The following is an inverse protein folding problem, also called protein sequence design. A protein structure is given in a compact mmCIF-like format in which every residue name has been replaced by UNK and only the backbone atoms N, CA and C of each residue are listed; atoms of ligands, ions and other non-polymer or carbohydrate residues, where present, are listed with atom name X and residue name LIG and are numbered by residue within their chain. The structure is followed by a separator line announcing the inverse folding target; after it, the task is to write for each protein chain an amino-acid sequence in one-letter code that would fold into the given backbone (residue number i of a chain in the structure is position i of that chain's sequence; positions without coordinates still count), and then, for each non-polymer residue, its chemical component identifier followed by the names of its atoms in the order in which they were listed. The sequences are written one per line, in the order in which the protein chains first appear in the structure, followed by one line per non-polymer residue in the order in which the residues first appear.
data_IF_783418619758
#
_entry.id   IF_783418619758
#
_cell.length_a   1.000
_cell.length_b   1.000
_cell.length_c   1.000
_cell.angle_alpha   90.00
_cell.angle_beta   90.00
_cell.angle_gamma   90.00
#
_symmetry.space_group_name_H-M   'P 1'
#
loop_
_entity.id
_entity.type
_entity.pdbx_description
1 polymer ?
#
# COMPACT_ATOMS: atom_id res chain seq x y z
N UNK A 1 26.53 48.08 37.27
CA UNK A 1 25.77 47.42 37.58
C UNK A 1 25.57 45.93 36.56
N UNK A 2 26.20 44.99 36.87
CA UNK A 2 25.89 43.82 35.93
C UNK A 2 25.39 42.74 36.26
N UNK A 3 24.37 42.17 35.43
CA UNK A 3 23.38 41.25 35.99
C UNK A 3 24.21 39.85 35.60
N UNK A 4 25.08 39.28 36.07
CA UNK A 4 25.63 38.24 35.83
C UNK A 4 24.40 37.00 36.34
N UNK A 5 24.51 36.40 34.74
CA UNK A 5 23.24 35.39 34.90
C UNK A 5 23.90 33.77 35.29
N UNK A 6 23.07 33.60 36.34
CA UNK A 6 23.23 32.38 37.46
C UNK A 6 23.43 31.78 36.25
N UNK A 7 24.69 30.93 36.09
CA UNK A 7 24.88 29.58 35.36
C UNK A 7 24.46 28.65 36.32
N UNK A 8 22.82 28.18 36.28
CA UNK A 8 22.21 27.20 36.38
C UNK A 8 23.25 25.74 36.07
N UNK A 9 23.60 24.72 36.92
CA UNK A 9 24.56 23.70 36.13
C UNK A 9 23.54 22.97 35.24
N UNK A 10 23.74 23.17 33.92
CA UNK A 10 23.18 22.07 33.02
C UNK A 10 23.39 20.36 33.35
N UNK A 11 22.07 19.61 33.78
CA UNK A 11 22.33 18.80 33.25
C UNK A 11 22.36 17.89 32.00
N UNK A 12 23.48 17.18 31.93
CA UNK A 12 23.43 16.32 30.44
C UNK A 12 22.71 16.50 29.50
N UNK A 13 21.49 16.02 30.14
CA UNK A 13 20.17 16.04 29.07
C UNK A 13 19.75 17.48 28.56
N UNK A 14 19.89 18.60 28.88
CA UNK A 14 19.66 19.79 28.73
C UNK A 14 20.84 20.70 27.86
N UNK A 15 21.88 19.84 27.26
CA UNK A 15 22.88 20.59 26.79
C UNK A 15 22.47 20.74 25.20
N UNK A 16 21.25 20.49 24.53
CA UNK A 16 21.04 21.03 23.15
C UNK A 16 19.33 20.90 23.07
N UNK A 17 18.90 20.57 24.38
CA UNK A 17 16.98 21.33 24.37
C UNK A 17 16.83 22.54 23.50
N UNK A 18 15.86 23.13 22.87
CA UNK A 18 15.45 24.94 22.51
C UNK A 18 16.98 25.06 21.33
N UNK A 19 18.00 24.51 21.14
CA UNK A 19 18.82 24.59 20.07
C UNK A 19 18.80 24.58 18.59
N UNK A 20 18.95 25.71 18.24
CA UNK A 20 19.35 25.53 15.99
C UNK A 20 20.66 24.48 16.06
N UNK A 21 20.36 22.95 16.40
CA UNK A 21 21.31 22.08 15.96
C UNK A 21 21.33 21.62 14.64
N UNK A 22 22.95 21.86 13.94
CA UNK A 22 22.87 21.10 12.18
C UNK A 22 22.06 19.67 12.00
N UNK A 23 21.68 19.44 11.16
CA UNK A 23 20.96 17.90 11.20
C UNK A 23 22.75 16.77 10.64
N UNK A 24 22.58 15.56 11.75
CA UNK A 24 23.13 14.61 11.33
C UNK A 24 23.32 13.85 10.14
N UNK A 25 21.94 13.95 9.70
CA UNK A 25 21.43 13.21 8.28
C UNK A 25 22.50 13.69 7.36
N UNK A 26 22.45 15.44 7.13
CA UNK A 26 22.62 16.05 5.80
C UNK A 26 24.06 15.48 5.21
N UNK A 27 25.47 15.27 5.92
CA UNK A 27 26.13 15.17 5.46
C UNK A 27 26.12 13.76 4.38
N UNK A 28 24.54 12.56 5.02
CA UNK A 28 24.57 11.39 3.70
C UNK A 28 23.53 11.69 2.64
N UNK A 29 22.71 12.97 2.86
CA UNK A 29 21.84 12.80 1.75
C UNK A 29 22.65 13.76 0.63
N UNK A 30 23.12 15.02 1.47
CA UNK A 30 24.00 15.91 0.06
C UNK A 30 25.73 15.74 -0.48
N UNK A 31 25.76 14.12 -0.07
CA UNK A 31 26.35 13.56 -0.86
C UNK A 31 26.05 12.79 -1.57
N UNK A 32 24.77 12.45 -1.75
CA UNK A 32 24.08 11.04 -2.27
C UNK A 32 24.42 9.71 -1.77
N UNK A 33 25.09 9.96 -0.49
CA UNK A 33 24.95 8.23 -0.06
C UNK A 33 23.60 8.25 1.03
N UNK A 34 22.79 9.09 0.84
CA UNK A 34 21.48 8.39 1.40
C UNK A 34 21.11 6.76 0.63
N UNK A 35 20.57 6.65 1.58
CA UNK A 35 20.13 4.47 0.71
C UNK A 35 18.42 4.95 0.57
N UNK A 36 17.99 5.01 -0.05
CA UNK A 36 16.28 4.46 -0.43
C UNK A 36 15.85 3.06 -0.80
N UNK A 37 14.66 2.97 -1.10
CA UNK A 37 14.24 1.83 -1.59
C UNK A 37 14.69 1.09 -2.63
N UNK A 38 14.53 2.09 -3.83
CA UNK A 38 15.29 1.83 -4.95
C UNK A 38 16.79 1.40 -5.39
N UNK A 39 17.68 1.94 -3.93
CA UNK A 39 18.97 2.10 -4.02
C UNK A 39 19.77 0.71 -3.60
N UNK A 40 19.05 -0.13 -3.03
CA UNK A 40 18.88 -1.22 -2.61
C UNK A 40 19.16 -2.58 -3.00
N UNK A 41 20.92 -3.05 -3.97
CA UNK A 41 20.50 -3.72 -4.82
C UNK A 41 21.12 -5.37 -3.93
N UNK A 42 20.24 -6.05 -4.39
CA UNK A 42 20.56 -7.74 -4.17
C UNK A 42 20.55 -8.71 -5.55
N UNK A 43 21.69 -9.44 -5.35
CA UNK A 43 22.09 -10.64 -6.46
C UNK A 43 20.94 -10.98 -7.02
N UNK A 44 20.88 -10.78 -8.31
CA UNK A 44 19.72 -11.32 -8.97
C UNK A 44 18.50 -10.31 -9.39
N UNK A 45 18.27 -9.52 -8.57
CA UNK A 45 17.19 -9.27 -8.15
C UNK A 45 16.10 -8.89 -9.81
N UNK A 46 14.65 -9.48 -9.71
CA UNK A 46 14.11 -9.21 -10.31
C UNK A 46 13.34 -8.01 -10.16
N UNK A 47 11.95 -7.60 -11.25
CA UNK A 47 11.03 -6.49 -11.32
C UNK A 47 10.30 -6.87 -11.72
N UNK A 48 9.02 -6.39 -11.46
CA UNK A 48 7.71 -6.69 -11.05
C UNK A 48 7.05 -4.92 -11.14
N UNK A 49 6.46 -5.47 -12.67
CA UNK A 49 4.92 -4.31 -12.88
C UNK A 49 4.10 -4.98 -13.56
N UNK A 50 3.08 -3.60 -12.98
CA UNK A 50 1.14 -3.96 -12.74
C UNK A 50 0.88 -3.72 -14.04
N UNK A 51 0.14 -4.96 -14.59
CA UNK A 51 -1.27 -4.54 -15.45
C UNK A 51 -2.57 -3.77 -14.60
N UNK A 52 -2.88 -2.53 -15.03
CA UNK A 52 -4.08 -1.64 -14.00
C UNK A 52 -5.36 -1.63 -15.30
N UNK A 53 -5.62 -1.24 -14.48
CA UNK A 53 -7.30 -0.94 -15.78
C UNK A 53 -7.81 0.50 -15.48
N UNK A 54 -7.81 0.73 -16.53
CA UNK A 54 -8.25 2.07 -17.10
C UNK A 54 -9.73 2.62 -17.14
N UNK A 55 -10.22 1.36 -16.82
CA UNK A 55 -12.10 1.67 -16.43
C UNK A 55 -12.00 1.82 -14.90
N UNK A 56 -12.95 2.22 -14.54
CA UNK A 56 -13.52 2.84 -13.13
C UNK A 56 -14.33 1.76 -12.38
N UNK A 57 -15.36 1.15 -13.73
CA UNK A 57 -15.68 0.07 -12.68
C UNK A 57 -16.14 -0.84 -14.15
N UNK A 58 -16.69 -2.23 -14.39
CA UNK A 58 -16.50 -3.42 -15.38
C UNK A 58 -16.05 -4.35 -15.14
N UNK A 59 -17.08 -5.47 -15.95
CA UNK A 59 -16.50 -6.83 -15.95
C UNK A 59 -15.22 -7.34 -16.79
N UNK A 60 -14.38 -7.82 -15.63
CA UNK A 60 -13.20 -8.56 -16.80
C UNK A 60 -14.07 -9.74 -17.85
N UNK A 61 -13.97 -9.55 -19.31
CA UNK A 61 -14.11 -10.30 -19.64
C UNK A 61 -13.00 -11.65 -20.41
N UNK A 62 -11.57 -10.56 -20.46
CA UNK A 62 -11.04 -11.57 -21.20
C UNK A 62 -9.52 -11.22 -20.55
N UNK A 63 -8.42 -11.67 -20.68
CA UNK A 63 -7.34 -11.25 -20.42
C UNK A 63 -6.19 -12.37 -20.78
N UNK A 64 -5.64 -11.87 -21.54
CA UNK A 64 -4.44 -12.58 -22.64
C UNK A 64 -3.14 -12.34 -22.43
N UNK A 65 -2.36 -12.78 -21.66
CA UNK A 65 -1.01 -12.90 -21.15
C UNK A 65 -0.16 -13.75 -22.34
N UNK A 66 -0.22 -14.46 -23.27
CA UNK A 66 0.35 -15.30 -24.02
C UNK A 66 1.50 -14.61 -24.75
N UNK A 67 1.58 -13.14 -25.21
CA UNK A 67 2.39 -12.35 -25.45
C UNK A 67 3.62 -12.35 -25.15
N UNK A 68 2.84 -11.76 -23.77
CA UNK A 68 3.97 -11.64 -22.72
C UNK A 68 4.98 -12.71 -21.93
N UNK A 69 4.07 -13.64 -21.60
CA UNK A 69 5.00 -14.73 -21.44
C UNK A 69 5.34 -15.00 -22.51
N UNK A 70 5.85 -15.20 -23.51
CA UNK A 70 6.84 -15.46 -24.57
C UNK A 70 7.77 -14.46 -25.13
N UNK A 71 8.15 -13.11 -23.85
CA UNK A 71 8.85 -12.35 -24.46
C UNK A 71 10.21 -12.87 -23.48
N UNK A 72 11.64 -13.06 -24.17
CA UNK A 72 13.02 -13.41 -23.48
C UNK A 72 13.13 -12.23 -22.07
N UNK A 73 13.33 -13.43 -21.32
CA UNK A 73 13.46 -12.46 -19.82
C UNK A 73 12.17 -12.23 -18.94
N UNK A 74 11.69 -12.40 -19.87
CA UNK A 74 10.07 -12.81 -18.54
C UNK A 74 10.12 -13.93 -17.85
N UNK A 75 10.11 -14.04 -16.26
CA UNK A 75 10.50 -15.18 -15.70
C UNK A 75 8.56 -15.59 -15.00
N UNK A 76 7.66 -14.79 -14.49
CA UNK A 76 6.65 -15.07 -14.21
C UNK A 76 5.53 -13.38 -15.06
N UNK A 77 4.54 -14.41 -15.26
CA UNK A 77 3.03 -13.68 -15.11
C UNK A 77 1.80 -14.06 -14.00
N UNK A 78 1.64 -13.52 -13.15
CA UNK A 78 0.72 -13.98 -12.21
C UNK A 78 -0.73 -12.82 -12.32
N UNK A 79 -1.59 -14.01 -12.38
CA UNK A 79 -3.25 -13.73 -12.56
C UNK A 79 -3.72 -13.67 -10.99
N UNK A 80 -5.12 -13.43 -10.44
CA UNK A 80 -5.82 -13.43 -9.91
C UNK A 80 -5.89 -14.39 -9.44
N UNK A 81 -5.82 -15.72 -9.82
CA UNK A 81 -6.09 -17.02 -9.90
C UNK A 81 -4.90 -17.70 -9.41
N UNK A 82 -3.60 -17.21 -9.56
CA UNK A 82 -2.92 -17.43 -8.78
C UNK A 82 -2.16 -17.01 -7.42
N UNK A 83 -2.58 -15.90 -7.29
CA UNK A 83 -2.41 -14.96 -5.93
C UNK A 83 -3.27 -14.70 -4.78
N UNK A 84 -4.71 -14.78 -5.23
CA UNK A 84 -5.68 -14.32 -3.74
C UNK A 84 -5.94 -15.39 -3.51
N UNK A 85 -5.88 -16.61 -3.87
CA UNK A 85 -6.20 -17.92 -2.46
C UNK A 85 -4.77 -18.05 -1.81
N UNK A 86 -3.74 -17.27 -1.96
CA UNK A 86 -2.62 -17.66 -0.80
C UNK A 86 -2.98 -16.23 0.38
N UNK A 87 -3.37 -15.42 -0.18
CA UNK A 87 -3.43 -14.33 1.01
C UNK A 87 -4.44 -15.41 2.32
N UNK A 88 -3.46 -15.17 3.58
CA UNK A 88 -4.55 -15.98 4.77
C UNK A 88 -5.35 -14.78 5.73
N UNK A 89 -4.42 -13.85 5.64
CA UNK A 89 -5.42 -12.63 6.62
C UNK A 89 -4.73 -11.21 6.26
N UNK A 90 -6.20 -10.51 5.58
CA UNK A 90 -5.55 -9.09 5.00
C UNK A 90 -7.08 -8.34 5.64
N UNK A 91 -6.81 -7.86 6.71
CA UNK A 91 -7.79 -6.90 7.14
C UNK A 91 -6.44 -5.82 7.85
N UNK A 92 -7.82 -4.54 7.03
CA UNK A 92 -7.22 -3.11 7.37
C UNK A 92 -7.55 -2.27 9.06
N UNK A 93 -6.75 -2.43 9.89
CA UNK A 93 -7.18 -2.01 11.69
C UNK A 93 -8.23 -1.31 10.99
N UNK A 94 -9.88 -1.53 11.98
CA UNK A 94 -11.15 -0.84 12.00
C UNK A 94 -12.07 -1.63 10.84
N UNK A 95 -11.40 -2.75 10.04
CA UNK A 95 -12.63 -3.28 9.03
C UNK A 95 -13.54 -4.52 9.81
N UNK A 96 -12.20 -4.93 11.05
CA UNK A 96 -12.64 -6.06 12.02
C UNK A 96 -14.38 -5.56 13.04
N UNK A 97 -14.12 -4.46 12.83
CA UNK A 97 -15.39 -3.74 13.75
C UNK A 97 -16.43 -3.36 13.10
N UNK A 98 -16.84 -4.04 11.52
CA UNK A 98 -17.75 -4.07 11.10
C UNK A 98 -18.96 -5.81 10.69
N UNK A 99 -17.76 -6.53 10.68
CA UNK A 99 -18.52 -7.65 10.33
C UNK A 99 -18.05 -7.64 8.55
N UNK A 100 -17.03 -7.00 8.59
CA UNK A 100 -16.95 -7.02 6.74
C UNK A 100 -16.33 -7.75 6.42
N UNK A 101 -16.70 -9.22 5.71
CA UNK A 101 -16.22 -10.17 5.60
C UNK A 101 -15.86 -9.95 4.10
N UNK A 102 -15.53 -9.36 2.96
CA UNK A 102 -15.48 -9.12 1.75
C UNK A 102 -13.90 -10.07 1.35
N UNK A 103 -14.61 -11.12 0.28
CA UNK A 103 -12.59 -11.00 0.11
C UNK A 103 -11.78 -10.65 -0.38
N UNK A 104 -10.56 -10.37 0.21
CA UNK A 104 -9.80 -9.68 -0.44
C UNK A 104 -8.85 -9.84 -1.71
N UNK A 105 -8.72 -9.18 -2.40
CA UNK A 105 -8.41 -9.24 -3.79
C UNK A 105 -7.02 -8.71 -3.65
N UNK A 106 -6.11 -9.54 -4.33
CA UNK A 106 -4.79 -8.65 -4.07
C UNK A 106 -5.08 -8.22 -6.00
N UNK A 107 -5.12 -9.11 -6.70
CA UNK A 107 -5.79 -8.47 -7.82
C UNK A 107 -7.14 -8.84 -8.35
N UNK A 108 -7.34 -7.93 -9.56
CA UNK A 108 -8.79 -7.78 -9.47
C UNK A 108 -8.97 -9.07 -10.47
N UNK A 109 -10.41 -9.89 -9.93
CA UNK A 109 -10.94 -11.29 -10.61
C UNK A 109 -12.10 -10.82 -10.61
N UNK A 110 -12.34 -11.47 -12.24
CA UNK A 110 -13.86 -11.03 -12.94
C UNK A 110 -14.57 -9.38 -12.69
N UNK A 111 -13.82 -8.83 -11.94
CA UNK A 111 -14.54 -7.06 -11.89
C UNK A 111 -13.62 -6.30 -11.27
N UNK A 112 -13.47 -4.78 -11.95
CA UNK A 112 -12.71 -3.89 -11.46
C UNK A 112 -13.19 -2.93 -11.11
N UNK A 113 -12.72 -2.25 -10.00
CA UNK A 113 -13.87 -1.19 -8.95
C UNK A 113 -13.33 0.55 -8.90
N UNK A 114 -12.06 0.43 -10.10
CA UNK A 114 -11.61 1.70 -9.76
C UNK A 114 -10.66 1.55 -10.71
N UNK A 115 -10.10 3.08 -11.29
CA UNK A 115 -9.46 3.13 -12.15
C UNK A 115 -7.75 2.92 -11.77
N UNK A 116 -7.10 2.14 -11.85
CA UNK A 116 -5.78 1.71 -11.56
C UNK A 116 -6.08 0.23 -10.66
N UNK A 117 -6.95 -0.40 -10.77
CA UNK A 117 -6.93 -1.84 -10.30
C UNK A 117 -6.02 -2.64 -10.87
N UNK A 118 -5.27 -3.38 -10.06
CA UNK A 118 -4.06 -4.48 -10.38
C UNK A 118 -4.72 -5.65 -11.29
N UNK A 119 -4.76 -6.14 -12.57
CA UNK A 119 -5.28 -6.66 -12.88
C UNK A 119 -4.38 -8.08 -12.66
N UNK A 120 -3.37 -7.83 -12.81
CA UNK A 120 -1.91 -8.73 -13.25
C UNK A 120 -0.87 -8.24 -12.81
N UNK A 121 0.12 -9.04 -12.87
CA UNK A 121 1.22 -8.87 -12.48
C UNK A 121 2.66 -9.68 -13.13
N UNK A 122 3.30 -8.97 -14.02
CA UNK A 122 4.44 -9.41 -14.82
C UNK A 122 6.33 -9.37 -14.10
N UNK A 123 6.75 -10.32 -13.46
CA UNK A 123 8.32 -10.37 -13.18
C UNK A 123 9.16 -10.56 -14.36
N UNK A 124 9.63 -9.89 -14.11
CA UNK A 124 10.95 -9.62 -15.58
C UNK A 124 12.52 -9.59 -15.09
N UNK A 125 13.39 -9.67 -15.36
CA UNK A 125 15.03 -9.76 -15.08
C UNK A 125 15.71 -8.15 -15.20
N UNK A 126 14.49 -7.28 -15.40
CA UNK A 126 14.76 -5.66 -15.81
C UNK A 126 13.52 -5.04 -15.64
N UNK A 127 13.14 -3.82 -15.06
CA UNK A 127 12.19 -3.30 -15.34
C UNK A 127 11.94 -2.35 -16.49
N UNK A 128 12.78 -2.43 -17.41
CA UNK A 128 12.06 -1.79 -18.71
C UNK A 128 11.42 -2.97 -19.51
N UNK A 129 11.71 -4.21 -19.14
CA UNK A 129 11.13 -5.61 -19.82
C UNK A 129 10.12 -5.75 -19.47
N UNK A 130 9.78 -5.76 -17.48
CA UNK A 130 8.81 -5.89 -17.17
C UNK A 130 7.40 -5.29 -17.87
N UNK A 131 7.79 -3.56 -17.50
CA UNK A 131 6.96 -2.32 -18.58
C UNK A 131 6.80 -3.17 -19.92
N UNK A 132 7.57 -3.38 -20.21
CA UNK A 132 7.08 -3.74 -22.15
C UNK A 132 6.02 -4.92 -22.18
N UNK A 133 6.35 -5.64 -21.12
CA UNK A 133 5.86 -6.86 -21.01
C UNK A 133 4.26 -6.62 -20.96
N UNK A 134 3.88 -5.62 -19.66
CA UNK A 134 2.70 -5.26 -19.22
C UNK A 134 1.97 -5.10 -20.28
N UNK A 135 2.76 -3.78 -21.33
CA UNK A 135 2.53 -2.89 -22.47
C UNK A 135 1.12 -4.86 -23.51
N UNK A 136 2.04 -5.48 -23.70
CA UNK A 136 1.70 -6.65 -24.39
C UNK A 136 0.77 -7.24 -23.87
N UNK A 137 -0.19 -7.28 -23.39
CA UNK A 137 -1.21 -8.00 -22.70
C UNK A 137 -2.54 -7.23 -23.30
N UNK A 138 -3.56 -8.34 -23.64
CA UNK A 138 -4.92 -7.54 -24.37
C UNK A 138 -5.76 -8.58 -23.21
N UNK A 139 -6.18 -7.06 -22.66
CA UNK A 139 -7.47 -6.77 -21.93
C UNK A 139 -8.68 -6.36 -21.89
N UNK A 140 -9.71 -7.29 -21.91
CA UNK A 140 -10.86 -6.29 -22.09
C UNK A 140 -11.77 -6.82 -20.73
N UNK A 141 -12.59 -5.27 -21.11
CA UNK A 141 -12.69 -4.85 -19.59
C UNK A 141 -14.51 -4.56 -20.33
N UNK A 142 -15.75 -5.03 -19.90
CA UNK A 142 -16.86 -4.37 -20.16
C UNK A 142 -17.20 -3.62 -19.23
N UNK A 143 -17.40 -2.02 -19.74
CA UNK A 143 -17.95 -0.79 -18.53
C UNK A 143 -18.73 -0.72 -18.16
N UNK A 144 -19.08 -0.18 -16.82
CA UNK A 144 -20.53 -0.08 -15.76
C UNK A 144 -20.20 0.96 -15.43
N UNK A 145 -21.53 1.86 -15.26
CA UNK A 145 -21.50 2.73 -15.01
C UNK A 145 -20.46 2.94 -13.20
N UNK A 146 -19.64 3.96 -12.74
CA UNK A 146 -19.21 4.03 -12.03
C UNK A 146 -20.22 4.79 -10.79
N UNK A 147 -19.80 4.51 -9.14
CA UNK A 147 -20.17 4.67 -8.02
C UNK A 147 -19.12 5.74 -7.60
N UNK A 148 -19.59 7.24 -7.50
CA UNK A 148 -18.62 8.44 -7.39
C UNK A 148 -18.75 8.96 -6.76
N UNK A 149 -20.22 9.51 -5.69
CA UNK A 149 -20.57 9.77 -4.89
C UNK A 149 -21.05 8.85 -3.47
N UNK A 150 -20.37 9.52 -2.30
CA UNK A 150 -20.81 8.32 -1.44
C UNK A 150 -22.05 8.81 -0.59
N UNK A 151 -22.49 10.05 -1.09
CA UNK A 151 -24.60 10.00 -0.55
C UNK A 151 -25.27 8.75 -1.34
N UNK A 152 -25.01 9.02 -2.55
CA UNK A 152 -25.48 8.44 -4.11
C UNK A 152 -25.81 7.05 -3.44
N UNK A 153 -24.18 6.69 -3.01
CA UNK A 153 -23.86 4.65 -2.77
C UNK A 153 -24.87 4.43 -1.62
N UNK A 154 -25.14 5.26 -0.57
CA UNK A 154 -26.17 4.72 -0.03
C UNK A 154 -27.32 4.90 -0.03
N UNK A 155 -28.25 5.06 -1.02
CA UNK A 155 -29.19 5.09 -1.51
C UNK A 155 -29.83 4.11 -1.80
N UNK A 156 -31.54 3.51 -1.54
CA UNK A 156 -31.71 2.47 -2.12
C UNK A 156 -31.79 2.28 -3.36
N UNK A 157 -31.26 0.64 -3.80
CA UNK A 157 -31.19 0.37 -4.99
C UNK A 157 -30.14 0.79 -5.82
N UNK A 158 -29.19 1.64 -5.27
CA UNK A 158 -27.74 2.10 -5.81
C UNK A 158 -26.62 0.77 -5.93
N UNK A 159 -26.01 0.94 -7.43
CA UNK A 159 -25.16 -0.12 -7.72
C UNK A 159 -23.62 -0.61 -6.50
N UNK A 160 -24.44 -2.08 -6.13
CA UNK A 160 -23.09 -2.06 -5.10
C UNK A 160 -21.73 -2.68 -5.73
N UNK A 161 -20.46 -1.70 -5.29
CA UNK A 161 -19.53 -1.71 -5.46
C UNK A 161 -18.96 -3.09 -5.19
N UNK A 162 -18.96 -4.32 -3.80
CA UNK A 162 -18.93 -4.95 -3.49
C UNK A 162 -20.18 -6.04 -3.16
N UNK A 163 -20.59 -6.38 -4.32
CA UNK A 163 -21.63 -7.42 -3.93
C UNK A 163 -21.96 -8.33 -3.06
N UNK A 164 -20.60 -9.23 -2.81
CA UNK A 164 -20.49 -10.16 -1.53
C UNK A 164 -20.73 -8.98 -0.45
N UNK A 165 -20.67 -8.01 -0.33
CA UNK A 165 -20.70 -7.26 1.37
C UNK A 165 -22.52 -6.91 1.15
N UNK A 166 -22.97 -6.81 0.38
CA UNK A 166 -24.54 -6.57 0.40
C UNK A 166 -25.29 -5.09 0.77
N UNK A 167 -24.25 -3.99 0.85
CA UNK A 167 -24.03 -2.52 1.14
C UNK A 167 -22.80 -1.96 0.61
N UNK A 168 -22.77 -0.78 0.44
CA UNK A 168 -21.73 0.35 0.28
C UNK A 168 -21.16 0.92 1.49
N UNK A 169 -22.26 0.59 2.67
CA UNK A 169 -21.83 0.98 4.03
C UNK A 169 -20.89 0.18 4.69
N UNK A 170 -19.53 0.17 4.44
CA UNK A 170 -18.69 -0.30 5.26
C UNK A 170 -18.48 -0.46 6.84
N UNK A 171 -18.78 1.00 7.75
CA UNK A 171 -18.58 0.85 8.90
C UNK A 171 -19.37 2.06 9.58
N UNK A 172 -19.79 1.68 10.28
CA UNK A 172 -20.47 3.38 11.04
C UNK A 172 -19.99 3.59 12.54
N UNK A 173 -19.38 4.04 13.19
CA UNK A 173 -18.74 4.88 14.28
C UNK A 173 -20.16 5.80 15.24
N UNK A 174 -20.81 4.71 16.03
CA UNK A 174 -21.48 5.81 16.98
C UNK A 174 -20.97 7.05 17.71
N UNK A 175 -21.66 8.08 17.75
CA UNK A 175 -20.95 9.07 18.22
C UNK A 175 -20.94 9.08 19.63
N UNK A 176 -20.52 10.07 20.04
CA UNK A 176 -20.24 10.05 21.59
C UNK A 176 -21.61 10.37 22.39
N UNK A 177 -21.88 10.65 23.35
CA UNK A 177 -23.17 10.97 24.15
C UNK A 177 -23.07 12.56 23.88
N UNK A 178 -24.69 12.91 23.06
CA UNK A 178 -24.38 14.14 22.40
C UNK A 178 -25.56 15.04 23.66
N UNK A 179 -26.08 14.37 24.26
CA UNK A 179 -27.38 14.82 25.32
C UNK A 179 -27.25 16.72 25.25
N UNK A 180 -26.07 16.35 26.21
CA UNK A 180 -25.35 18.17 26.63
C UNK A 180 -25.09 18.98 25.65
N UNK A 181 -24.90 18.72 24.41
CA UNK A 181 -25.62 19.68 22.98
C UNK A 181 -26.17 19.90 22.86
N UNK A 182 -27.03 18.91 22.76
CA UNK A 182 -28.57 18.57 21.84
C UNK A 182 -29.37 19.61 22.72
N UNK A 183 -29.43 19.71 24.68
CA UNK A 183 -30.11 20.50 24.74
C UNK A 183 -29.34 22.47 25.14
N UNK A 184 -28.18 22.06 24.59
CA UNK A 184 -26.97 23.70 24.15
C UNK A 184 -28.23 24.27 22.82
N UNK A 185 -28.07 23.30 22.17
CA UNK A 185 -28.58 23.47 20.81
C UNK A 185 -29.76 23.74 20.97
N UNK A 186 -31.08 23.15 21.46
CA UNK A 186 -32.19 23.44 21.95
C UNK A 186 -32.52 24.66 22.43
N UNK A 187 -31.44 25.23 23.41
CA UNK A 187 -32.28 26.19 24.11
C UNK A 187 -31.29 27.57 23.51
N UNK A 188 -30.79 27.07 22.39
CA UNK A 188 -29.42 28.26 22.03
C UNK A 188 -30.12 29.63 21.57
N UNK A 189 -29.83 31.12 21.49
CA UNK A 189 -30.67 32.00 20.90
C UNK A 189 -30.42 32.30 19.91
N UNK A 190 -29.23 31.75 19.18
CA UNK A 190 -28.71 31.93 17.39
C UNK A 190 -28.56 29.95 17.41
N UNK A 191 -28.58 29.57 16.40
CA UNK A 191 -27.99 28.25 15.76
C UNK A 191 -27.95 28.68 14.47
N UNK A 192 -26.57 28.28 14.01
CA UNK A 192 -25.80 28.15 12.74
C UNK A 192 -25.75 26.93 12.38
N UNK A 193 -26.30 26.68 11.19
CA UNK A 193 -25.53 25.48 9.92
C UNK A 193 -24.92 25.33 8.83
N UNK A 194 -23.99 24.90 8.98
CA UNK A 194 -23.08 25.10 7.66
C UNK A 194 -22.65 23.63 7.27
N UNK A 195 -22.30 23.03 5.86
CA UNK A 195 -22.30 21.77 5.43
C UNK A 195 -20.50 22.01 4.74
N UNK A 196 -19.34 21.60 5.26
CA UNK A 196 -18.22 21.70 4.41
C UNK A 196 -17.93 20.47 4.07
N UNK A 197 -17.40 20.78 2.88
CA UNK A 197 -16.80 19.37 2.31
C UNK A 197 -15.02 19.89 2.06
N UNK A 198 -14.32 18.76 2.85
CA UNK A 198 -13.45 18.65 2.53
C UNK A 198 -13.07 17.83 1.03
N UNK A 199 -12.18 18.03 0.21
CA UNK A 199 -12.12 17.56 -0.81
C UNK A 199 -10.89 16.30 -0.75
N UNK A 200 -10.85 15.31 -1.50
CA UNK A 200 -10.12 14.37 -1.53
C UNK A 200 -8.62 14.92 -2.28
N UNK A 201 -7.92 14.90 -1.17
CA UNK A 201 -6.50 15.27 -1.40
C UNK A 201 -5.47 13.86 -1.32
N UNK A 202 -4.72 13.96 -2.20
CA UNK A 202 -3.27 13.34 -1.98
C UNK A 202 -2.29 13.55 -1.69
N UNK A 203 -1.10 12.79 -0.93
CA UNK A 203 0.03 12.91 -0.60
C UNK A 203 0.66 12.70 -1.66
N UNK A 204 1.84 13.45 -2.30
CA UNK A 204 2.42 13.09 -3.38
C UNK A 204 4.26 13.15 -2.84
N UNK A 205 4.35 12.04 -2.27
CA UNK A 205 5.87 12.70 -1.77
C UNK A 205 6.84 12.13 -3.11
N UNK A 206 8.02 13.03 -2.84
CA UNK A 206 8.91 13.08 -3.98
C UNK A 206 9.54 11.72 -4.11
N UNK A 207 9.96 10.55 -3.36
CA UNK A 207 10.04 9.23 -3.38
C UNK A 207 8.62 8.41 -3.77
N UNK A 208 8.28 7.66 -4.61
CA UNK A 208 7.06 6.46 -4.66
C UNK A 208 7.34 5.75 -3.74
N UNK A 209 6.05 4.95 -3.83
CA UNK A 209 6.18 3.56 -2.96
C UNK A 209 7.12 2.11 -3.53
N UNK A 210 7.51 2.09 -2.63
CA UNK A 210 8.80 1.00 -2.84
C UNK A 210 8.77 -0.43 -2.13
N UNK A 211 9.20 -1.36 -2.66
CA UNK A 211 9.39 -3.11 -2.17
C UNK A 211 10.37 -3.83 -2.83
N UNK A 212 11.58 -4.27 -1.69
CA UNK A 212 12.36 -5.22 -2.42
C UNK A 212 11.92 -5.92 -1.34
N UNK A 213 11.50 -7.46 -2.10
CA UNK A 213 11.55 -8.86 -1.05
C UNK A 213 12.85 -9.47 -1.73
N UNK A 214 13.03 -10.47 -0.72
CA UNK A 214 14.33 -11.53 -0.78
C UNK A 214 14.07 -12.65 0.01
N UNK A 215 13.00 -14.17 -0.21
CA UNK A 215 13.10 -14.75 0.46
C UNK A 215 14.27 -16.10 0.51
N UNK A 216 15.12 -16.20 1.73
CA UNK A 216 15.84 -16.87 1.81
C UNK A 216 15.32 -18.69 2.34
N UNK A 217 15.52 -19.59 1.13
CA UNK A 217 14.76 -20.95 1.67
C UNK A 217 15.40 -21.67 2.58
N UNK A 218 16.84 -21.21 3.02
CA UNK A 218 17.49 -22.05 3.69
C UNK A 218 17.43 -22.10 5.15
N UNK A 219 17.32 -20.25 5.72
CA UNK A 219 16.83 -19.70 6.63
C UNK A 219 15.50 -19.85 6.94
N UNK A 220 14.13 -20.10 5.83
CA UNK A 220 13.28 -19.86 6.02
C UNK A 220 12.53 -18.46 6.41
N UNK A 221 13.86 -17.39 5.91
CA UNK A 221 13.38 -16.22 6.37
C UNK A 221 12.96 -15.00 5.22
N UNK A 222 11.84 -14.33 4.99
CA UNK A 222 11.94 -13.72 4.45
C UNK A 222 12.51 -11.61 4.55
N UNK A 223 12.70 -11.42 3.95
CA UNK A 223 13.78 -9.81 4.40
C UNK A 223 12.80 -8.83 3.35
N UNK A 224 12.11 -8.15 3.63
CA UNK A 224 11.39 -6.74 2.74
C UNK A 224 12.31 -5.68 3.27
N UNK A 225 12.72 -4.85 2.24
CA UNK A 225 12.96 -3.05 2.25
C UNK A 225 12.04 -2.58 2.20
N UNK A 226 11.18 -1.88 2.53
CA UNK A 226 10.25 -0.76 1.99
C UNK A 226 9.99 0.37 2.33
N UNK A 227 9.51 1.16 1.80
CA UNK A 227 9.47 2.76 2.24
C UNK A 227 8.41 2.90 3.23
N UNK A 228 8.66 2.55 4.27
CA UNK A 228 7.39 2.26 5.54
C UNK A 228 7.90 3.82 6.36
N UNK A 229 6.85 4.24 7.44
CA UNK A 229 6.83 5.09 8.81
C UNK A 229 6.82 4.04 10.15
N UNK A 230 6.08 2.75 9.73
CA UNK A 230 5.92 1.75 10.93
C UNK A 230 6.62 0.24 10.59
N UNK A 231 7.60 -0.19 10.56
CA UNK A 231 8.34 -1.26 10.15
C UNK A 231 8.15 -1.96 11.01
N UNK A 232 7.71 -2.21 12.66
CA UNK A 232 7.01 -3.56 13.54
C UNK A 232 5.65 -3.75 13.35
N UNK A 233 4.98 -2.58 12.53
CA UNK A 233 3.32 -3.10 12.30
C UNK A 233 3.49 -3.40 10.73
N UNK A 234 4.33 -3.29 10.07
CA UNK A 234 4.44 -3.79 9.03
C UNK A 234 4.68 -5.47 8.78
N UNK A 235 6.00 -5.53 9.99
CA UNK A 235 5.96 -7.38 9.81
C UNK A 235 5.23 -7.54 10.27
N UNK A 236 4.22 -7.20 11.46
CA UNK A 236 2.78 -8.22 11.56
C UNK A 236 2.09 -8.17 10.85
N UNK A 237 1.80 -7.32 9.98
CA UNK A 237 0.69 -7.20 8.80
C UNK A 237 1.14 -8.31 7.47
N UNK A 238 2.69 -8.48 7.30
CA UNK A 238 3.14 -9.29 6.47
C UNK A 238 3.01 -10.87 7.04
N UNK A 239 3.00 -10.89 8.31
CA UNK A 239 3.52 -12.02 8.77
C UNK A 239 1.54 -13.08 9.18
N UNK A 240 0.73 -12.04 9.41
CA UNK A 240 -0.81 -12.44 8.86
C UNK A 240 -1.14 -12.56 7.77
N UNK A 241 -0.37 -12.34 6.35
CA UNK A 241 -0.92 -11.64 5.06
C UNK A 241 -0.41 -13.30 4.74
N UNK A 242 0.59 -14.08 4.93
CA UNK A 242 1.42 -14.87 4.38
C UNK A 242 1.12 -15.80 4.60
N UNK A 243 0.80 -16.03 6.70
CA UNK A 243 0.39 -16.94 7.33
C UNK A 243 2.09 -17.66 7.98
N UNK A 244 2.59 -16.34 7.58
CA UNK A 244 4.60 -16.58 8.14
C UNK A 244 4.74 -16.40 9.52
N UNK A 245 5.10 -16.96 10.30
CA UNK A 245 5.45 -16.44 11.76
C UNK A 245 6.43 -14.94 11.68
N UNK A 246 6.15 -14.08 12.70
CA UNK A 246 6.65 -12.58 12.73
C UNK A 246 8.44 -13.02 12.81
N UNK A 247 8.77 -13.97 13.70
CA UNK A 247 10.10 -14.56 13.58
C UNK A 247 11.35 -14.41 12.56
N UNK A 248 10.50 -15.24 11.77
CA UNK A 248 10.95 -15.19 9.83
C UNK A 248 10.51 -14.16 9.05
N UNK A 249 10.06 -13.08 9.74
CA UNK A 249 10.41 -11.93 8.93
C UNK A 249 11.21 -10.73 9.36
N UNK A 250 11.60 -10.05 8.42
CA UNK A 250 12.71 -8.65 8.69
C UNK A 250 12.18 -8.02 7.52
N UNK A 251 11.56 -6.76 8.11
CA UNK A 251 11.41 -5.78 7.90
C UNK A 251 12.31 -4.35 7.99
N UNK A 252 12.45 -4.43 6.80
CA UNK A 252 14.08 -2.68 6.98
C UNK A 252 13.48 -1.65 6.50
N UNK A 253 13.36 -0.50 7.35
CA UNK A 253 13.08 0.81 6.61
C UNK A 253 14.57 1.44 6.36
N UNK A 254 14.82 1.81 5.38
CA UNK A 254 15.93 2.78 4.67
C UNK A 254 16.00 3.71 4.67
N UNK A 255 16.37 4.64 4.36
CA UNK A 255 16.09 6.40 4.32
C UNK A 255 14.97 6.30 3.38
N UNK A 256 13.72 7.59 3.85
CA UNK A 256 12.52 7.85 2.74
C UNK A 256 12.71 8.57 2.55
N UNK A 257 12.17 8.86 1.24
CA UNK A 257 12.41 10.42 0.29
C UNK A 257 10.89 11.02 0.62
N UNK A 258 10.33 11.53 2.10
CA UNK A 258 8.93 11.99 2.22
C UNK A 258 7.99 10.64 2.65
N UNK A 259 7.66 10.48 3.75
CA UNK A 259 6.59 10.40 3.90
C UNK A 259 5.13 10.82 4.19
N UNK A 260 3.99 9.91 3.27
CA UNK A 260 2.80 10.50 3.47
C UNK A 260 2.47 9.75 5.01
N UNK A 261 2.01 10.37 5.41
CA UNK A 261 1.20 10.59 7.15
C UNK A 261 -0.10 9.32 6.81
N UNK A 262 -0.52 8.44 5.69
CA UNK A 262 -1.49 7.31 5.74
C UNK A 262 -0.16 6.10 5.59
N UNK A 263 -0.03 5.30 6.95
CA UNK A 263 1.08 4.15 7.16
C UNK A 263 -0.08 3.03 6.48
N UNK A 264 -1.52 3.18 6.29
CA UNK A 264 -2.47 2.20 5.88
C UNK A 264 -3.00 2.12 4.59
N UNK A 265 -3.34 2.26 3.66
CA UNK A 265 -3.76 2.92 2.87
C UNK A 265 -2.82 2.30 1.16
N UNK A 266 -1.83 1.62 1.38
CA UNK A 266 -0.50 1.10 0.24
C UNK A 266 0.05 -0.28 0.17
N UNK A 267 -0.41 -1.23 0.97
CA UNK A 267 -0.21 -2.86 1.31
C UNK A 267 -0.26 -3.23 0.69
N UNK A 268 -0.92 -2.75 -0.88
CA UNK A 268 -1.49 -3.73 -1.95
C UNK A 268 -0.47 -3.68 -3.16
N UNK A 269 0.44 -4.77 -2.72
CA UNK A 269 1.54 -5.35 -3.51
C UNK A 269 1.60 -6.95 -3.69
N UNK A 270 1.41 -7.72 -4.71
CA UNK A 270 1.23 -9.01 -4.10
C UNK A 270 2.96 -9.51 -3.98
N UNK A 271 3.19 -10.21 -2.73
CA UNK A 271 4.29 -10.59 -2.37
C UNK A 271 4.39 -12.07 -2.16
N UNK A 272 2.90 -12.38 -2.57
CA UNK A 272 2.23 -13.97 -2.41
C UNK A 272 3.21 -15.00 -3.22
N UNK A 273 3.77 -14.76 -4.14
CA UNK A 273 4.01 -15.99 -4.86
C UNK A 273 5.19 -17.10 -4.66
N UNK A 274 5.45 -16.97 -3.35
CA UNK A 274 6.48 -18.10 -2.77
C UNK A 274 6.22 -19.50 -2.27
N UNK A 275 4.50 -19.68 -1.99
CA UNK A 275 4.36 -21.04 -1.39
C UNK A 275 3.95 -22.28 -2.87
N UNK A 276 3.42 -22.23 -3.82
CA UNK A 276 3.10 -23.14 -4.86
C UNK A 276 4.29 -23.36 -5.84
N UNK A 277 5.81 -22.79 -5.86
CA UNK A 277 7.01 -22.75 -6.51
C UNK A 277 7.40 -24.73 -5.70
N UNK A 278 7.55 -25.12 -4.60
CA UNK A 278 7.64 -25.98 -4.11
C UNK A 278 7.54 -27.30 -4.20
N UNK A 279 6.48 -27.79 -5.52
CA UNK A 279 6.19 -28.86 -6.15
C UNK A 279 6.19 -28.65 -7.97
N UNK A 280 6.31 -27.83 -8.57
CA UNK A 280 6.95 -27.59 -9.60
C UNK A 280 7.55 -26.68 -10.16
N UNK A 281 8.48 -26.78 -10.62
CA UNK A 281 9.92 -26.15 -10.65
C UNK A 281 11.05 -25.91 -9.52
N UNK A 282 12.03 -26.00 -9.55
CA UNK A 282 13.09 -25.36 -8.66
C UNK A 282 13.34 -24.39 -9.50
N UNK A 283 14.04 -23.09 -8.43
CA UNK A 283 14.33 -22.24 -9.00
C UNK A 283 13.69 -20.50 -9.39
N UNK A 284 13.35 -20.30 -8.02
CA UNK A 284 13.82 -19.14 -8.08
C UNK A 284 14.11 -18.16 -6.39
N UNK A 285 15.37 -18.40 -6.12
CA UNK A 285 15.84 -17.50 -4.51
C UNK A 285 15.58 -16.17 -4.81
N UNK A 286 15.00 -15.48 -5.66
CA UNK A 286 15.34 -14.34 -6.29
C UNK A 286 14.79 -13.05 -5.86
N UNK A 287 15.51 -12.12 -5.38
CA UNK A 287 14.50 -10.93 -4.34
C UNK A 287 13.99 -10.16 -6.21
N UNK A 288 12.77 -9.44 -5.65
CA UNK A 288 11.55 -8.70 -6.58
C UNK A 288 11.62 -7.75 -6.19
N UNK A 289 11.92 -6.73 -7.05
CA UNK A 289 11.44 -5.53 -6.75
C UNK A 289 10.21 -4.70 -7.26
N UNK A 290 9.39 -4.23 -6.76
CA UNK A 290 8.71 -2.98 -7.28
C UNK A 290 8.67 -1.50 -6.89
N UNK A 291 8.14 -0.48 -7.81
CA UNK A 291 7.74 0.98 -7.22
C UNK A 291 6.61 1.23 -8.28
N UNK A 292 5.57 2.02 -6.96
CA UNK A 292 4.68 2.70 -7.68
C UNK A 292 5.12 3.61 -8.86
N UNK A 293 4.31 3.52 -10.31
CA UNK A 293 4.75 4.58 -11.20
C UNK A 293 4.04 6.22 -10.54
N UNK A 294 3.94 7.20 -10.87
CA UNK A 294 3.18 8.30 -10.74
C UNK A 294 2.19 8.01 -11.12
N UNK A 295 0.76 8.69 -11.22
CA UNK A 295 -0.32 7.78 -12.22
C UNK A 295 -0.92 9.49 -13.10
N UNK A 296 0.30 9.49 -13.02
CA UNK A 296 0.19 11.40 -14.18
C UNK A 296 1.70 11.21 -14.92
N UNK A 297 2.13 11.73 -15.96
CA UNK A 297 2.82 11.98 -16.79
C UNK A 297 4.20 12.76 -16.39
#
# INVERSE_FOLDING_TARGET
MGVTASQRPMTAGARFVGQRVARREDARFLTGRGQYVDDVTRPGTLHAAFARSDVARGTITSVDVAAATAMPGVVAVLLASDVNHLVQDFVVDGEDRAGFARPFRVLAEGDVRFVGDPIAVVIAESRYLAEDAVDAFDIVVEPQEPVVDPERALADGAPLVHPESGSNLLYELPGGDTSAFDEAAASAPVVVTETFHQHRYTTVPLETRGILSSWDPSTEELTVWTSTQGPHGARSYLARLLGIDDSHIRVVMPDVGGPSCWPRAGWAGPSSGYRTGARTSSATTTPVRTRSRSPWP
#
